data_IF_664164057770
#
_entry.id   IF_664164057770
#
_cell.length_a   1.000
_cell.length_b   1.000
_cell.length_c   1.000
_cell.angle_alpha   90.00
_cell.angle_beta   90.00
_cell.angle_gamma   90.00
#
_symmetry.space_group_name_H-M   'P 1'
#
loop_
_entity.id
_entity.type
_entity.pdbx_description
1 polymer ?
#
# COMPACT_ATOMS: atom_id res chain seq x y z
N UNK A 1 -13.06 14.37 25.84
CA UNK A 1 -13.36 12.81 26.14
C UNK A 1 -12.35 12.55 25.67
N UNK A 2 -11.63 11.69 25.95
CA UNK A 2 -10.80 10.56 25.03
C UNK A 2 -12.02 9.63 24.12
N UNK A 3 -11.58 9.88 22.82
CA UNK A 3 -12.57 8.58 22.17
C UNK A 3 -11.95 6.87 22.72
N UNK A 4 -12.51 6.25 23.09
CA UNK A 4 -12.15 4.82 23.41
C UNK A 4 -11.96 4.21 22.30
N UNK A 5 -10.43 3.88 22.37
CA UNK A 5 -9.49 3.28 21.17
C UNK A 5 -10.50 2.09 20.44
N UNK A 6 -10.59 1.81 19.63
CA UNK A 6 -11.50 0.27 19.31
C UNK A 6 -10.04 -0.48 18.63
N UNK A 7 -10.81 -1.73 18.12
CA UNK A 7 -9.87 -2.24 17.29
C UNK A 7 -10.25 -2.12 15.96
N UNK A 8 -9.64 -2.68 15.15
CA UNK A 8 -9.23 -2.04 13.54
C UNK A 8 -10.58 -2.72 13.27
N UNK A 9 -10.95 -4.25 13.30
CA UNK A 9 -11.93 -4.34 12.86
C UNK A 9 -13.44 -3.62 13.35
N UNK A 10 -13.07 -3.18 14.48
CA UNK A 10 -14.66 -2.39 15.07
C UNK A 10 -14.53 -1.22 14.03
N UNK A 11 -13.67 -0.35 14.12
CA UNK A 11 -13.35 0.59 13.46
C UNK A 11 -13.97 0.51 11.58
N UNK A 12 -13.78 -0.52 10.94
CA UNK A 12 -14.17 -0.78 9.70
C UNK A 12 -15.98 -1.26 9.79
N UNK A 13 -16.23 -1.96 10.44
CA UNK A 13 -17.13 -2.10 11.01
C UNK A 13 -18.18 -0.79 11.03
N UNK A 14 -17.99 -0.19 11.63
CA UNK A 14 -18.33 1.48 12.26
C UNK A 14 -18.24 2.47 11.11
N UNK A 15 -17.37 2.36 9.96
CA UNK A 15 -17.65 3.03 8.99
C UNK A 15 -18.31 2.49 7.90
N UNK A 16 -18.41 0.99 8.00
CA UNK A 16 -19.35 0.57 6.86
C UNK A 16 -20.86 0.73 7.13
N UNK A 17 -21.26 1.14 8.91
CA UNK A 17 -22.20 1.45 8.70
C UNK A 17 -23.30 3.08 8.95
N UNK A 18 -21.77 3.67 8.49
CA UNK A 18 -22.18 4.81 8.69
C UNK A 18 -22.01 5.56 6.81
N UNK A 19 -22.92 5.97 6.24
CA UNK A 19 -23.47 6.31 4.76
C UNK A 19 -22.61 7.40 4.43
N UNK A 20 -22.30 8.21 5.06
CA UNK A 20 -21.63 9.31 5.13
C UNK A 20 -20.11 8.41 4.66
N UNK A 21 -19.45 7.77 5.29
CA UNK A 21 -18.13 7.25 4.91
C UNK A 21 -17.90 6.20 3.57
N UNK A 22 -19.20 5.89 2.92
CA UNK A 22 -19.26 5.35 1.90
C UNK A 22 -17.49 5.18 1.01
N UNK A 23 -17.52 6.54 0.31
CA UNK A 23 -16.84 6.66 -0.69
C UNK A 23 -15.48 6.14 0.26
N UNK A 24 -15.11 6.45 1.48
CA UNK A 24 -13.85 5.88 2.01
C UNK A 24 -13.60 4.83 2.30
N UNK A 25 -14.72 3.86 2.59
CA UNK A 25 -15.19 2.42 2.53
C UNK A 25 -14.64 2.19 1.07
N UNK A 26 -15.12 2.30 0.20
CA UNK A 26 -14.98 2.18 -0.89
C UNK A 26 -13.28 2.02 -1.67
N UNK A 27 -12.58 3.42 -1.24
CA UNK A 27 -11.60 3.72 -1.09
C UNK A 27 -10.60 2.65 -1.03
N UNK A 28 -11.06 2.29 0.18
CA UNK A 28 -9.90 1.44 1.17
C UNK A 28 -10.42 0.33 0.87
N UNK A 29 -11.86 -0.61 0.25
CA UNK A 29 -11.96 -1.80 -0.54
C UNK A 29 -12.32 -2.65 1.28
N UNK A 30 -13.04 -1.82 2.08
CA UNK A 30 -13.56 -2.18 2.85
C UNK A 30 -14.87 -3.05 2.75
N UNK A 31 -15.93 -2.56 1.54
CA UNK A 31 -17.52 -2.84 1.00
C UNK A 31 -16.82 -4.12 0.48
N UNK A 32 -18.19 -4.72 0.65
CA UNK A 32 -18.99 -6.32 0.51
C UNK A 32 -19.51 -6.73 -0.64
N UNK A 33 -19.84 -7.67 -1.52
CA UNK A 33 -19.02 -8.46 -1.36
C UNK A 33 -17.76 -8.39 -1.53
N UNK A 34 -16.83 -8.90 -0.69
CA UNK A 34 -15.25 -8.95 -0.92
C UNK A 34 -14.71 -9.45 -2.31
N UNK A 35 -15.20 -10.06 -2.68
CA UNK A 35 -15.46 -10.65 -3.89
C UNK A 35 -14.52 -9.86 -5.13
N UNK A 36 -16.31 -9.17 -4.65
CA UNK A 36 -16.32 -7.52 -5.43
C UNK A 36 -15.00 -6.82 -5.48
N UNK A 37 -14.81 -6.15 -4.35
CA UNK A 37 -13.70 -5.19 -4.27
C UNK A 37 -12.68 -5.71 -4.19
N UNK A 38 -12.33 -6.80 -4.53
CA UNK A 38 -10.76 -7.33 -4.94
C UNK A 38 -11.09 -7.14 -6.48
N UNK A 39 -12.00 -8.06 -7.14
CA UNK A 39 -12.12 -7.27 -8.88
C UNK A 39 -11.96 -6.24 -9.49
N UNK A 40 -12.06 -5.48 -8.19
CA UNK A 40 -12.59 -3.61 -8.62
C UNK A 40 -11.45 -3.37 -8.11
N UNK A 41 -10.25 -3.71 -7.19
CA UNK A 41 -8.85 -3.56 -7.07
C UNK A 41 -8.04 -4.02 -8.57
N UNK A 42 -8.48 -5.39 -9.08
CA UNK A 42 -7.58 -5.58 -10.07
C UNK A 42 -8.16 -4.60 -11.49
N UNK A 43 -9.25 -4.44 -11.42
CA UNK A 43 -9.51 -3.24 -12.54
C UNK A 43 -8.79 -1.76 -12.22
N UNK A 44 -9.08 -1.73 -11.47
CA UNK A 44 -8.08 -0.70 -10.99
C UNK A 44 -7.35 0.12 -11.76
N UNK A 45 -6.88 1.56 -11.97
CA UNK A 45 -5.80 2.09 -11.98
C UNK A 45 -4.79 2.05 -11.42
N UNK A 46 -4.87 2.06 -10.16
CA UNK A 46 -4.04 1.62 -8.90
C UNK A 46 -3.32 0.26 -9.60
N UNK A 47 -3.75 -0.55 -9.51
CA UNK A 47 -3.57 -2.38 -10.08
C UNK A 47 -3.01 -1.88 -11.55
N UNK A 48 -3.11 -1.17 -12.16
CA UNK A 48 -2.67 -1.39 -14.16
C UNK A 48 -1.28 -0.59 -13.89
N UNK A 49 -0.85 0.51 -13.07
CA UNK A 49 0.21 0.70 -12.79
C UNK A 49 0.94 0.26 -11.83
N UNK A 50 0.52 -0.53 -10.92
CA UNK A 50 1.75 -1.25 -10.47
C UNK A 50 2.14 -2.17 -11.29
N UNK A 51 1.26 -2.93 -11.97
CA UNK A 51 1.49 -4.30 -13.07
C UNK A 51 2.79 -4.01 -13.42
N UNK A 52 2.67 -2.82 -14.09
CA UNK A 52 3.73 -1.87 -15.25
C UNK A 52 4.69 -1.97 -14.76
N UNK A 53 5.46 -2.19 -13.09
CA UNK A 53 6.85 -2.13 -12.34
C UNK A 53 6.70 -3.77 -12.09
N UNK A 54 5.76 -4.09 -12.07
CA UNK A 54 5.88 -6.18 -11.58
C UNK A 54 7.14 -6.98 -12.62
N UNK A 55 7.93 -8.05 -12.56
CA UNK A 55 8.59 -8.75 -13.39
C UNK A 55 8.15 -9.35 -14.54
N UNK A 56 8.43 -9.52 -15.35
CA UNK A 56 7.62 -10.42 -16.70
C UNK A 56 7.27 -11.76 -16.16
N UNK A 57 8.22 -12.63 -15.22
CA UNK A 57 8.31 -13.79 -15.11
C UNK A 57 7.62 -13.82 -13.67
N UNK A 58 7.00 -14.17 -13.56
CA UNK A 58 6.60 -14.73 -11.84
C UNK A 58 6.85 -16.08 -11.43
N UNK A 59 7.07 -15.64 -10.05
CA UNK A 59 7.18 -16.51 -9.23
C UNK A 59 7.11 -16.79 -7.83
N UNK A 60 7.40 -16.66 -6.85
CA UNK A 60 6.93 -16.58 -5.81
C UNK A 60 6.87 -15.14 -5.18
N UNK A 61 5.44 -14.30 -4.28
CA UNK A 61 5.39 -12.88 -4.22
C UNK A 61 4.86 -13.05 -2.97
N UNK A 62 5.33 -12.32 -1.74
CA UNK A 62 4.67 -11.98 -0.50
C UNK A 62 3.68 -10.89 -0.52
N UNK A 63 2.40 -11.05 -0.50
CA UNK A 63 1.78 -9.33 0.10
C UNK A 63 1.98 -9.46 1.97
N UNK A 64 2.62 -8.62 2.42
CA UNK A 64 2.29 -8.65 3.38
C UNK A 64 2.10 -7.10 3.85
N UNK A 65 1.15 -7.47 5.17
CA UNK A 65 0.38 -6.69 5.67
C UNK A 65 -0.64 -6.98 4.74
N UNK A 66 -1.26 -8.03 4.42
CA UNK A 66 -2.36 -8.17 3.62
C UNK A 66 -3.36 -7.80 3.55
N UNK A 67 -3.96 -7.06 4.67
CA UNK A 67 -5.17 -6.59 4.98
C UNK A 67 -6.44 -7.79 4.91
N UNK A 68 -7.47 -7.69 3.74
CA UNK A 68 -8.90 -8.43 2.93
C UNK A 68 -8.10 -8.99 2.07
N UNK A 69 -6.63 -8.98 1.84
CA UNK A 69 -5.95 -9.86 0.23
C UNK A 69 -6.69 -9.07 -0.65
N UNK A 70 -7.42 -8.06 -1.31
CA UNK A 70 -7.36 -7.84 -2.37
C UNK A 70 -5.72 -7.74 -3.06
N UNK A 71 -4.64 -7.42 -2.41
CA UNK A 71 -3.56 -7.39 -3.62
C UNK A 71 -3.22 -8.93 -4.16
N UNK A 72 -3.47 -9.51 -2.35
CA UNK A 72 -3.10 -11.20 -2.61
C UNK A 72 -3.81 -12.23 -3.86
N UNK A 73 -5.63 -11.20 -3.99
CA UNK A 73 -6.11 -12.03 -4.91
C UNK A 73 -5.82 -10.88 -6.66
N UNK A 74 -5.49 -9.95 -6.86
CA UNK A 74 -4.36 -9.49 -7.87
C UNK A 74 -3.51 -10.28 -8.59
N UNK A 75 -2.40 -10.51 -7.58
CA UNK A 75 -1.14 -11.28 -7.69
C UNK A 75 -1.00 -12.51 -8.13
N UNK A 76 -2.82 -13.54 -7.46
CA UNK A 76 -2.39 -14.95 -7.96
C UNK A 76 -3.19 -14.70 -9.28
N UNK A 77 -4.68 -13.90 -9.31
CA UNK A 77 -5.02 -13.67 -10.63
C UNK A 77 -4.02 -13.55 -11.86
N UNK A 78 -3.01 -12.53 -11.55
CA UNK A 78 -1.65 -12.25 -12.49
C UNK A 78 -0.80 -13.65 -12.88
N UNK A 79 -1.04 -14.93 -12.04
CA UNK A 79 -0.06 -15.69 -12.01
C UNK A 79 1.26 -16.07 -10.93
N UNK A 80 1.31 -15.17 -10.30
CA UNK A 80 1.99 -15.26 -8.97
C UNK A 80 1.55 -16.56 -8.17
N UNK A 81 2.77 -17.22 -7.47
CA UNK A 81 2.48 -18.11 -6.13
C UNK A 81 2.65 -17.17 -4.93
N UNK A 82 1.22 -17.20 -4.09
CA UNK A 82 1.62 -15.77 -3.32
C UNK A 82 1.03 -16.52 -2.02
N UNK A 83 1.80 -16.04 -1.08
CA UNK A 83 1.99 -15.83 0.23
C UNK A 83 1.48 -14.59 0.87
N UNK A 84 0.23 -14.53 1.42
CA UNK A 84 -0.50 -13.40 2.37
C UNK A 84 0.30 -13.27 3.69
N UNK A 85 0.85 -12.46 4.01
CA UNK A 85 1.28 -12.48 5.61
C UNK A 85 0.28 -11.02 6.32
N UNK A 86 -0.33 -11.69 7.24
CA UNK A 86 -1.36 -10.84 7.98
C UNK A 86 -1.58 -11.41 9.56
N UNK A 87 -1.41 -10.13 10.54
CA UNK A 87 -1.14 -10.50 11.82
C UNK A 87 -2.98 -10.36 12.55
N UNK A 88 -3.34 -9.59 11.89
CA UNK A 88 -5.05 -9.84 12.34
C UNK A 88 -5.36 -10.81 11.79
N UNK A 89 -5.75 -11.95 12.65
CA UNK A 89 -6.64 -12.79 12.03
C UNK A 89 -8.33 -12.51 11.72
N UNK A 90 -9.08 -11.88 11.74
CA UNK A 90 -10.03 -11.07 11.87
C UNK A 90 -10.73 -11.80 10.39
N UNK A 91 -12.45 -12.16 10.67
CA UNK A 91 -12.99 -12.75 9.42
C UNK A 91 -13.38 -11.68 8.83
N UNK A 92 -13.17 -10.39 9.53
CA UNK A 92 -13.57 -9.10 8.39
C UNK A 92 -12.38 -8.25 7.51
N UNK A 93 -11.22 -7.95 8.49
CA UNK A 93 -9.95 -6.84 7.72
C UNK A 93 -8.91 -7.96 8.06
N UNK A 94 -8.86 -9.42 8.06
CA UNK A 94 -7.57 -9.79 8.66
C UNK A 94 -7.68 -11.32 8.04
N UNK A 95 -6.39 -11.92 8.07
CA UNK A 95 -6.72 -13.09 7.83
C UNK A 95 -7.87 -14.26 8.06
N UNK A 96 -8.67 -14.03 8.27
CA UNK A 96 -10.15 -14.81 8.14
C UNK A 96 -10.42 -14.46 7.07
N UNK A 97 -10.65 -12.92 6.46
CA UNK A 97 -10.76 -12.72 4.92
C UNK A 97 -10.31 -12.98 4.18
N UNK A 98 -8.75 -13.15 4.24
CA UNK A 98 -8.05 -13.28 2.73
C UNK A 98 -8.68 -14.92 2.85
N UNK A 99 -8.39 -16.29 3.87
CA UNK A 99 -8.66 -17.32 3.72
C UNK A 99 -10.03 -17.55 3.39
N UNK A 100 -11.43 -16.24 3.23
CA UNK A 100 -12.70 -16.21 3.07
C UNK A 100 -12.73 -16.24 1.45
N UNK A 101 -11.62 -14.86 0.99
CA UNK A 101 -11.69 -14.72 -0.61
C UNK A 101 -10.92 -15.68 -1.48
N UNK A 102 -10.00 -16.36 -0.92
CA UNK A 102 -9.02 -17.45 -1.21
C UNK A 102 -10.25 -18.98 -1.58
N UNK A 103 -10.87 -19.05 -0.60
CA UNK A 103 -11.87 -19.84 -1.07
C UNK A 103 -12.64 -19.38 -1.82
N UNK A 104 -14.04 -18.06 -1.89
CA UNK A 104 -14.78 -18.22 -2.88
C UNK A 104 -14.18 -17.25 -4.05
N UNK A 105 -12.90 -17.65 -4.42
CA UNK A 105 -12.68 -17.46 -5.79
C UNK A 105 -11.68 -18.36 -6.54
N UNK A 106 -11.49 -19.60 -5.29
CA UNK A 106 -10.67 -20.49 -5.68
C UNK A 106 -8.93 -20.64 -6.25
N UNK A 107 -8.57 -19.32 -5.80
CA UNK A 107 -7.09 -18.93 -5.52
C UNK A 107 -6.22 -19.29 -4.93
N UNK A 108 -5.31 -19.99 -5.43
CA UNK A 108 -4.11 -20.58 -3.91
C UNK A 108 -3.23 -20.12 -3.61
N UNK A 109 -4.00 -18.77 -2.51
CA UNK A 109 -3.35 -17.90 -1.47
C UNK A 109 -3.65 -19.16 -0.46
N UNK A 110 -1.60 -18.71 0.19
CA UNK A 110 -1.35 -18.89 1.06
C UNK A 110 -1.21 -18.23 2.42
N UNK A 111 -2.24 -18.26 3.40
CA UNK A 111 -2.07 -16.94 4.35
C UNK A 111 -1.17 -17.80 5.53
N UNK A 112 -0.39 -16.90 6.42
CA UNK A 112 0.46 -17.04 7.67
C UNK A 112 -0.25 -15.68 8.48
N UNK A 113 -0.13 -15.80 9.51
CA UNK A 113 -0.45 -14.77 11.12
C UNK A 113 0.64 -14.44 11.33
N UNK A 114 1.64 -13.22 10.69
CA UNK A 114 2.73 -12.62 11.66
C UNK A 114 3.05 -11.25 11.13
N UNK A 115 3.62 -10.73 12.42
CA UNK A 115 3.99 -9.20 11.98
C UNK A 115 5.52 -9.06 10.88
N UNK A 116 5.55 -8.23 10.47
CA UNK A 116 6.45 -7.94 9.33
C UNK A 116 8.02 -8.03 10.18
N UNK A 117 8.06 -7.66 11.11
CA UNK A 117 9.37 -7.78 11.71
C UNK A 117 9.68 -9.05 12.12
N UNK A 118 9.53 -10.01 11.80
CA UNK A 118 9.49 -11.26 11.76
C UNK A 118 9.04 -12.68 11.68
N UNK A 119 9.63 -12.73 9.76
CA UNK A 119 8.75 -13.48 9.18
C UNK A 119 9.00 -15.09 9.33
N UNK A 120 8.21 -15.45 9.09
CA UNK A 120 8.25 -17.23 9.82
C UNK A 120 8.82 -18.10 8.41
N UNK A 121 9.72 -17.63 7.36
CA UNK A 121 10.12 -17.69 5.78
C UNK A 121 11.79 -17.73 6.34
N UNK A 122 12.22 -18.84 5.44
CA UNK A 122 13.53 -19.39 5.24
C UNK A 122 14.54 -17.89 4.39
N UNK A 123 15.25 -17.87 4.69
CA UNK A 123 15.93 -16.91 3.50
C UNK A 123 15.68 -16.86 2.01
N UNK A 124 15.66 -16.04 1.29
CA UNK A 124 15.81 -16.11 0.15
C UNK A 124 14.71 -16.89 -0.67
N UNK A 125 13.53 -17.03 0.31
CA UNK A 125 12.21 -17.68 -0.45
C UNK A 125 11.34 -16.79 -1.24
N UNK A 126 11.17 -15.61 -1.45
CA UNK A 126 10.42 -14.73 -2.37
C UNK A 126 11.27 -13.74 -3.54
N UNK A 127 10.37 -14.13 -4.63
CA UNK A 127 11.08 -12.96 -6.01
C UNK A 127 10.33 -11.20 -6.06
N UNK A 128 8.99 -11.66 -4.94
CA UNK A 128 8.54 -10.35 -4.79
C UNK A 128 7.95 -10.38 -3.05
N UNK A 129 8.49 -8.74 -2.96
CA UNK A 129 8.10 -8.71 -1.64
C UNK A 129 6.70 -7.58 -1.71
N UNK A 130 5.81 -7.31 -1.55
CA UNK A 130 4.67 -5.95 -2.00
C UNK A 130 3.97 -5.95 -0.83
N UNK A 131 3.75 -4.30 -0.07
CA UNK A 131 3.36 -4.14 0.72
C UNK A 131 2.36 -2.83 0.37
N UNK A 132 1.01 -2.79 0.77
CA UNK A 132 0.66 -1.43 0.47
C UNK A 132 -0.08 -1.10 1.63
N UNK A 133 0.58 0.36 2.08
CA UNK A 133 0.39 1.00 2.99
C UNK A 133 0.40 0.93 4.27
N UNK A 134 1.51 -0.48 4.24
CA UNK A 134 2.26 -1.20 5.38
C UNK A 134 3.64 -0.30 6.27
N UNK A 135 4.34 0.02 5.77
CA UNK A 135 5.66 0.65 5.84
C UNK A 135 5.90 1.27 7.35
N UNK A 136 4.33 2.11 7.37
CA UNK A 136 4.21 3.23 8.33
C UNK A 136 3.68 2.61 9.23
N UNK A 137 2.99 1.47 9.59
CA UNK A 137 2.75 0.72 10.73
C UNK A 137 3.89 -0.09 11.23
N UNK A 138 4.84 0.22 11.06
CA UNK A 138 6.01 -0.76 11.51
C UNK A 138 6.75 -0.21 12.77
N UNK A 139 6.73 -1.16 13.99
CA UNK A 139 7.01 -0.15 15.31
C UNK A 139 8.61 -0.57 14.79
N UNK A 140 9.22 -0.94 14.66
CA UNK A 140 10.46 -0.84 14.01
C UNK A 140 10.85 -1.32 12.29
N UNK A 141 10.93 -0.18 11.36
CA UNK A 141 10.60 -0.17 10.39
C UNK A 141 12.01 -0.43 9.92
N UNK A 142 13.42 -0.41 10.51
CA UNK A 142 14.26 -0.86 9.63
C UNK A 142 14.27 -2.69 10.00
N UNK A 143 13.59 -3.36 11.48
CA UNK A 143 13.69 -4.64 11.58
C UNK A 143 13.11 -5.27 10.30
N UNK A 144 11.65 -4.47 10.18
CA UNK A 144 10.86 -4.87 8.71
C UNK A 144 11.73 -4.81 7.71
N UNK A 145 12.57 -3.74 7.02
CA UNK A 145 13.54 -3.73 5.97
C UNK A 145 13.96 -4.83 5.74
N UNK A 146 15.09 -4.88 7.37
CA UNK A 146 15.57 -6.14 7.23
C UNK A 146 14.96 -7.31 7.24
N UNK A 147 13.90 -8.06 7.41
CA UNK A 147 13.25 -9.44 7.44
C UNK A 147 13.10 -9.75 5.68
N UNK A 148 12.39 -8.26 5.45
CA UNK A 148 11.82 -8.11 3.89
C UNK A 148 13.73 -8.50 2.92
N UNK A 149 14.69 -7.71 3.30
CA UNK A 149 15.91 -7.96 2.58
C UNK A 149 16.14 -9.48 2.84
N UNK A 150 16.31 -10.31 3.67
CA UNK A 150 16.53 -11.41 4.54
C UNK A 150 15.69 -12.17 3.17
N UNK A 151 14.90 -12.37 3.64
CA UNK A 151 13.76 -13.62 3.18
C UNK A 151 13.56 -12.68 1.34
N UNK A 152 14.08 -11.91 0.67
CA UNK A 152 14.12 -11.89 -0.75
C UNK A 152 15.35 -12.64 -1.70
N UNK A 153 15.22 -12.83 -2.65
CA UNK A 153 16.09 -13.74 -3.35
C UNK A 153 17.75 -12.57 -3.73
N UNK A 154 18.37 -12.71 -3.91
CA UNK A 154 19.40 -12.26 -5.15
C UNK A 154 18.25 -12.21 -6.28
N UNK A 155 18.56 -10.20 -6.88
CA UNK A 155 17.60 -9.83 -7.84
C UNK A 155 15.89 -9.45 -7.61
N UNK A 156 15.50 -10.16 -6.52
CA UNK A 156 14.30 -9.68 -5.62
C UNK A 156 13.76 -8.32 -5.33
N UNK A 157 12.47 -8.53 -5.88
CA UNK A 157 11.87 -7.12 -4.78
C UNK A 157 10.99 -6.60 -4.13
N UNK A 158 11.14 -5.55 -3.68
CA UNK A 158 10.18 -4.77 -2.79
C UNK A 158 9.50 -3.75 -3.50
N UNK A 159 8.14 -3.63 -3.42
CA UNK A 159 7.26 -2.62 -3.54
C UNK A 159 6.79 -2.40 -2.95
N UNK A 160 6.73 -1.26 -2.09
CA UNK A 160 5.92 -0.68 -1.13
C UNK A 160 5.05 0.80 -1.94
N UNK A 161 3.62 0.72 -1.37
CA UNK A 161 3.05 1.43 -2.48
C UNK A 161 2.40 1.88 -1.11
N UNK A 162 1.67 3.75 -1.48
CA UNK A 162 0.80 4.45 -0.64
C UNK A 162 1.44 4.39 0.63
N UNK A 163 2.32 4.59 0.69
CA UNK A 163 3.22 4.84 2.32
C UNK A 163 2.78 6.81 2.62
N UNK A 164 2.42 6.64 3.92
CA UNK A 164 1.86 8.23 4.58
C UNK A 164 3.56 8.93 4.78
N UNK A 165 3.73 10.02 3.59
CA UNK A 165 5.09 11.05 3.82
C UNK A 165 4.75 12.39 4.78
N UNK A 166 5.17 12.54 5.78
CA UNK A 166 5.91 13.75 6.82
C UNK A 166 6.91 14.53 5.75
N UNK A 167 6.95 15.66 6.21
CA UNK A 167 8.36 16.38 5.56
C UNK A 167 8.96 16.84 6.79
N UNK A 168 8.64 16.57 7.80
CA UNK A 168 9.32 17.16 9.16
C UNK A 168 8.80 15.94 10.65
N UNK A 169 9.42 15.63 11.55
CA UNK A 169 9.09 14.95 12.72
C UNK A 169 7.77 15.88 13.25
N UNK A 170 7.56 16.88 13.52
CA UNK A 170 6.97 17.71 14.40
C UNK A 170 5.49 17.59 13.48
N UNK A 171 5.44 17.49 11.88
CA UNK A 171 4.37 17.44 11.32
C UNK A 171 3.60 15.84 11.51
N UNK A 172 3.93 14.78 12.13
CA UNK A 172 3.14 13.79 12.44
C UNK A 172 2.62 13.91 13.44
N UNK A 173 2.68 14.57 14.01
CA UNK A 173 1.20 15.00 15.58
C UNK A 173 0.00 15.32 14.73
N UNK A 174 -0.18 16.48 13.76
CA UNK A 174 -0.94 17.00 12.64
C UNK A 174 -1.65 15.89 12.10
N UNK A 175 -0.76 14.93 11.75
CA UNK A 175 -1.21 14.18 10.76
C UNK A 175 -2.13 13.22 11.38
N UNK A 176 -2.27 13.16 12.55
CA UNK A 176 -2.41 11.78 13.04
C UNK A 176 -3.82 11.91 13.68
N UNK A 177 -3.71 13.49 13.97
CA UNK A 177 -4.90 13.96 14.79
C UNK A 177 -6.47 14.23 13.38
N UNK A 178 -5.26 14.59 12.20
CA UNK A 178 -6.58 14.41 11.19
C UNK A 178 -6.42 13.39 10.48
N UNK A 179 -6.24 12.28 10.64
CA UNK A 179 -6.27 10.79 9.87
C UNK A 179 -8.01 10.41 10.66
N UNK A 180 -8.50 10.01 9.71
CA UNK A 180 -9.53 9.57 9.97
C UNK A 180 -9.70 8.05 10.55
N UNK A 181 -9.02 7.21 10.10
CA UNK A 181 -8.87 6.00 10.78
C UNK A 181 -7.48 5.68 12.10
N UNK A 182 -6.84 6.68 12.02
CA UNK A 182 -6.19 6.81 13.52
C UNK A 182 -7.25 7.33 14.62
N UNK A 183 -8.09 8.30 14.41
CA UNK A 183 -8.89 8.90 15.21
C UNK A 183 -9.75 7.81 15.53
N UNK A 184 -9.85 6.61 15.28
CA UNK A 184 -11.07 5.30 15.89
C UNK A 184 -10.63 4.38 16.12
N UNK A 185 -9.01 3.57 15.60
CA UNK A 185 -8.30 2.92 16.29
C UNK A 185 -6.68 3.42 16.55
N UNK A 186 -5.98 4.13 16.29
CA UNK A 186 -5.14 5.01 16.66
C UNK A 186 -3.99 3.99 16.45
N UNK A 187 -4.05 3.10 14.80
CA UNK A 187 -3.01 2.62 14.60
C UNK A 187 -2.12 3.14 13.45
N UNK A 188 -2.66 4.45 13.19
CA UNK A 188 -1.52 4.77 11.72
C UNK A 188 -0.45 5.94 12.27
N UNK A 189 0.54 5.82 11.58
CA UNK A 189 1.94 6.48 11.54
C UNK A 189 2.46 7.18 10.19
N UNK A 190 3.23 7.68 10.07
CA UNK A 190 3.91 8.33 9.27
C UNK A 190 5.22 8.85 9.19
N UNK A 191 6.17 8.51 8.50
CA UNK A 191 7.76 8.62 8.55
C UNK A 191 7.92 9.97 7.50
N UNK A 192 9.01 10.57 7.56
CA UNK A 192 9.76 11.38 6.84
C UNK A 192 10.45 10.32 5.45
N UNK A 193 10.30 10.67 4.40
CA UNK A 193 11.12 10.63 2.82
C UNK A 193 12.61 9.93 3.24
N UNK A 194 13.05 10.70 4.19
CA UNK A 194 14.22 10.30 4.15
C UNK A 194 14.27 8.61 5.14
N UNK A 195 13.69 8.38 6.18
CA UNK A 195 13.75 7.88 6.91
C UNK A 195 13.25 6.16 6.45
N UNK A 196 12.02 6.08 5.75
CA UNK A 196 12.03 5.62 4.66
C UNK A 196 13.50 4.72 4.18
N UNK A 197 13.73 5.78 2.93
CA UNK A 197 14.82 5.50 2.61
C UNK A 197 16.15 4.96 3.32
N UNK A 198 16.32 5.52 4.39
CA UNK A 198 17.59 5.26 5.39
C UNK A 198 17.06 3.69 5.81
N UNK A 199 15.98 3.31 5.85
CA UNK A 199 15.36 1.66 6.55
C UNK A 199 15.98 1.28 5.24
N UNK A 200 15.25 1.35 4.04
CA UNK A 200 15.29 0.23 2.76
C UNK A 200 16.94 0.29 2.37
N UNK A 201 17.75 1.22 2.73
CA UNK A 201 19.37 1.12 1.94
C UNK A 201 20.03 0.59 3.00
N UNK A 202 19.61 0.70 4.61
CA UNK A 202 20.16 0.04 5.45
C UNK A 202 20.00 -1.55 5.95
N UNK A 203 18.80 -1.88 5.47
CA UNK A 203 18.62 -3.33 5.08
C UNK A 203 19.16 -3.84 4.08
N UNK A 204 20.55 -3.36 2.63
CA UNK A 204 21.07 -3.56 1.95
C UNK A 204 19.81 -3.86 0.81
N UNK A 205 18.72 -2.87 0.93
CA UNK A 205 18.40 -2.99 -0.59
C UNK A 205 18.56 -1.77 -1.66
N UNK A 206 18.54 -1.70 -2.59
CA UNK A 206 18.93 -1.07 -3.71
C UNK A 206 17.79 -0.20 -4.11
N UNK A 207 17.41 1.26 -3.36
CA UNK A 207 16.71 2.01 -4.23
C UNK A 207 16.15 2.38 -5.29
N UNK A 208 15.51 1.80 -6.79
CA UNK A 208 15.48 1.97 -7.87
C UNK A 208 14.36 3.29 -8.29
N UNK A 209 13.14 3.39 -7.24
CA UNK A 209 12.73 4.43 -7.68
C UNK A 209 11.64 4.87 -6.14
N UNK A 210 11.22 5.90 -6.43
CA UNK A 210 10.72 6.80 -5.01
C UNK A 210 9.42 7.72 -5.87
N UNK A 211 8.19 7.18 -6.24
CA UNK A 211 7.30 7.41 -6.76
C UNK A 211 6.48 8.64 -6.00
N UNK A 212 6.80 10.10 -6.18
CA UNK A 212 5.77 11.12 -6.04
C UNK A 212 4.04 10.91 -5.49
N UNK A 213 3.32 11.74 -5.23
CA UNK A 213 2.01 11.74 -4.89
C UNK A 213 1.93 11.62 -6.10
N UNK A 214 2.16 12.29 -7.35
CA UNK A 214 1.36 12.60 -8.53
C UNK A 214 1.91 12.05 -9.60
N UNK A 215 2.87 11.02 -9.35
CA UNK A 215 3.97 10.45 -10.86
C UNK A 215 3.32 9.63 -11.57
N UNK A 216 2.17 8.29 -10.67
CA UNK A 216 1.80 7.20 -11.10
C UNK A 216 -0.01 7.23 -10.45
N UNK A 217 -0.77 6.73 -10.63
CA UNK A 217 -2.21 6.45 -10.64
C UNK A 217 -2.03 5.39 -9.48
N UNK A 218 -0.70 4.94 -8.99
CA UNK A 218 -0.86 4.21 -7.30
C UNK A 218 -1.18 5.10 -6.50
N UNK A 219 -0.47 6.37 -6.30
CA UNK A 219 -0.65 7.06 -5.22
C UNK A 219 -1.78 8.28 -5.10
N UNK A 220 -2.17 8.34 -6.63
CA UNK A 220 -3.59 9.25 -6.77
C UNK A 220 -4.81 8.57 -6.58
N UNK A 221 -4.94 7.18 -6.77
CA UNK A 221 -5.80 6.17 -6.24
C UNK A 221 -6.84 6.54 -5.33
N UNK A 222 -8.10 6.85 -4.98
CA UNK A 222 -9.21 6.36 -6.41
C UNK A 222 -9.30 7.32 -7.49
N UNK A 223 -8.26 8.58 -7.40
CA UNK A 223 -8.47 9.34 -8.50
C UNK A 223 -7.36 8.90 -9.99
N UNK A 224 -7.05 9.62 -10.99
CA UNK A 224 -6.02 9.13 -12.07
C UNK A 224 -5.20 10.18 -12.20
N UNK A 225 -4.09 10.19 -12.77
CA UNK A 225 -3.38 11.19 -13.18
C UNK A 225 -3.85 11.91 -14.54
N UNK A 226 -5.14 11.48 -15.48
CA UNK A 226 -5.80 12.06 -16.37
C UNK A 226 -7.07 13.09 -15.61
N UNK A 227 -7.53 12.25 -14.74
CA UNK A 227 -8.31 13.59 -13.87
C UNK A 227 -7.81 15.00 -13.34
N UNK A 228 -6.45 14.79 -12.93
CA UNK A 228 -5.90 15.68 -12.18
C UNK A 228 -5.65 16.54 -13.26
N UNK A 229 -4.79 15.84 -14.54
CA UNK A 229 -4.52 17.12 -15.38
C UNK A 229 -5.43 17.86 -15.90
N UNK A 230 -6.46 17.00 -16.37
CA UNK A 230 -8.19 17.73 -16.26
C UNK A 230 -8.73 18.59 -15.08
N UNK A 231 -8.68 18.69 -13.72
CA UNK A 231 -8.45 19.71 -12.82
C UNK A 231 -7.90 20.54 -13.58
N UNK A 232 -6.64 20.59 -13.22
CA UNK A 232 -5.44 21.26 -14.16
C UNK A 232 -6.13 22.43 -15.25
N UNK A 233 -6.41 21.64 -16.77
CA UNK A 233 -6.53 22.26 -17.22
C UNK A 233 -7.48 23.14 -17.53
N UNK A 234 -8.93 22.73 -16.88
CA UNK A 234 -9.99 23.57 -16.40
C UNK A 234 -9.58 24.94 -15.56
N UNK A 235 -8.78 24.59 -14.77
CA UNK A 235 -8.40 26.20 -13.73
C UNK A 235 -7.59 26.95 -14.64
N UNK A 236 -6.94 26.57 -15.48
CA UNK A 236 -6.36 27.24 -16.56
C UNK A 236 -7.00 27.78 -17.84
N UNK A 237 -8.45 27.56 -17.62
CA UNK A 237 -9.02 27.60 -19.08
C UNK A 237 -8.93 27.15 -20.60
N UNK A 238 -7.61 25.85 -20.80
CA UNK A 238 -7.20 25.10 -21.41
C UNK A 238 -8.30 23.66 -22.06
N UNK A 239 -8.82 23.77 -22.94
CA UNK A 239 -9.60 22.83 -23.87
C UNK A 239 -9.17 21.41 -23.58
N UNK A 240 -8.26 20.71 -23.38
CA UNK A 240 -7.72 19.59 -22.96
C UNK A 240 -6.84 19.49 -22.06
N UNK A 241 -6.87 17.88 -21.50
CA UNK A 241 -6.08 17.61 -20.74
C UNK A 241 -4.59 17.21 -20.64
N UNK A 242 -4.48 17.06 -21.96
CA UNK A 242 -3.37 16.15 -22.62
C UNK A 242 -1.92 17.22 -22.74
N UNK A 243 -2.30 18.55 -22.68
CA UNK A 243 -1.60 19.70 -22.78
C UNK A 243 -0.78 19.91 -21.33
N UNK A 244 -1.62 19.03 -20.68
CA UNK A 244 -0.46 19.44 -19.19
C UNK A 244 0.73 18.02 -19.34
N UNK A 245 1.80 18.66 -19.53
CA UNK A 245 2.86 17.96 -18.84
C UNK A 245 2.90 16.45 -17.66
N UNK A 246 3.52 15.76 -18.28
CA UNK A 246 3.37 14.74 -16.81
C UNK A 246 4.55 15.53 -16.21
N UNK A 247 5.95 16.07 -16.55
CA UNK A 247 6.58 17.11 -15.97
C UNK A 247 6.60 17.72 -14.88
N UNK A 248 5.07 18.18 -15.37
CA UNK A 248 4.33 19.22 -14.25
C UNK A 248 4.20 18.58 -13.04
N UNK A 249 3.32 17.72 -13.02
CA UNK A 249 2.85 16.80 -12.56
C UNK A 249 4.25 16.06 -11.04
N UNK A 250 5.23 15.82 -11.85
CA UNK A 250 6.46 15.56 -11.46
C UNK A 250 6.62 16.57 -10.24
N UNK A 251 6.87 18.21 -10.91
CA UNK A 251 7.19 18.96 -10.01
C UNK A 251 6.45 19.51 -8.76
N UNK A 252 5.19 19.09 -8.80
CA UNK A 252 4.12 19.51 -8.42
C UNK A 252 3.64 18.78 -7.19
N UNK A 253 4.29 17.27 -7.29
CA UNK A 253 4.14 16.43 -6.47
C UNK A 253 5.64 15.95 -5.53
N UNK A 254 6.70 16.49 -6.27
CA UNK A 254 7.72 16.99 -5.71
C UNK A 254 7.79 17.82 -4.58
N UNK A 255 7.33 18.92 -4.89
CA UNK A 255 7.11 20.39 -4.12
C UNK A 255 5.75 20.30 -2.97
N UNK A 256 5.13 18.87 -3.04
CA UNK A 256 3.97 18.62 -2.13
C UNK A 256 4.48 18.20 -0.99
N UNK A 257 3.80 19.52 0.29
CA UNK A 257 4.30 19.30 1.59
C UNK A 257 3.43 18.99 2.50
N UNK A 258 2.14 18.70 2.14
CA UNK A 258 1.07 18.11 3.10
C UNK A 258 1.35 16.74 3.83
N UNK A 259 1.15 17.24 5.04
CA UNK A 259 1.39 15.90 5.99
C UNK A 259 0.56 14.32 5.36
N UNK A 260 1.25 13.76 5.41
CA UNK A 260 0.21 12.56 5.12
C UNK A 260 0.15 11.97 3.95
N UNK A 261 1.10 13.01 2.88
CA UNK A 261 0.73 12.73 1.15
C UNK A 261 1.67 11.44 0.91
N UNK A 262 1.03 10.45 0.04
CA UNK A 262 1.57 9.50 -0.15
C UNK A 262 3.03 9.01 -1.05
N UNK A 263 3.95 8.27 -0.99
CA UNK A 263 4.63 7.83 -1.55
C UNK A 263 4.99 6.46 -2.22
N UNK A 264 5.20 5.59 -2.99
CA UNK A 264 5.43 4.43 -3.37
C UNK A 264 7.50 4.24 -3.63
N UNK A 265 7.58 3.17 -3.09
CA UNK A 265 8.93 2.77 -3.05
C UNK A 265 9.20 1.52 -3.75
N UNK A 266 10.21 1.18 -4.64
CA UNK A 266 10.55 0.58 -5.47
C UNK A 266 12.11 0.22 -5.33
N UNK A 267 12.11 -1.18 -4.64
CA UNK A 267 13.79 -1.52 -3.86
C UNK A 267 14.26 -2.76 -4.33
N UNK A 268 15.57 -2.98 -4.88
CA UNK A 268 15.85 -4.43 -5.14
C UNK A 268 16.71 -4.26 -4.44
N UNK A 269 16.98 -6.30 -4.42
CA UNK A 269 18.14 -6.93 -3.61
C UNK A 269 19.34 -6.93 -4.49
N UNK A 270 20.33 -6.66 -4.32
CA UNK A 270 21.37 -6.91 -5.09
C UNK A 270 21.84 -7.96 -4.98
N UNK A 271 22.29 -8.72 -6.65
CA UNK A 271 23.05 -10.08 -6.80
C UNK A 271 23.73 -10.88 -6.15
N UNK A 272 24.34 -10.15 -5.46
CA UNK A 272 25.74 -10.57 -4.74
C UNK A 272 25.44 -9.08 -3.25
#
# INVERSE_FOLDING_TARGET
MSADIISWEQAVIRLKNDPGQWELVQACFYDDPLEQSAERYFASSEWRALREMLPLEKGRALDLGAGRGIVSYALARSGWVVTAAEPDPSDIVGAGAIRGLARATTLPIEVVESFGEKLPFCDRSFDLVHCRAVLHHATDLRALCTEVARILRPGGLLIATREHVISKEADRADFLQQHPLHRLYGGENAYTKATYLAAINGAGLKLEMALNPLETDINLFPGTKAEFKGRIAKRLGLPVQHVIPNLLLYWIGRFNRAPGRLYSFLAKKPLI
#
